data_IF_066377018745
#
_entry.id   IF_066377018745
#
_cell.length_a   1.000
_cell.length_b   1.000
_cell.length_c   1.000
_cell.angle_alpha   90.00
_cell.angle_beta   90.00
_cell.angle_gamma   90.00
#
_symmetry.space_group_name_H-M   'P 1'
#
loop_
_entity.id
_entity.type
_entity.pdbx_description
1 polymer ?
#
# COMPACT_ATOMS: atom_id res chain seq x y z
N UNK A 1 38.44 33.33 -0.90
CA UNK A 1 37.29 32.61 -1.81
C UNK A 1 37.99 31.11 -1.60
N UNK A 2 38.96 30.51 -0.35
CA UNK A 2 39.44 28.65 -0.52
C UNK A 2 37.80 28.69 0.75
N UNK A 3 37.80 29.46 1.37
CA UNK A 3 36.63 28.79 2.27
C UNK A 3 35.38 28.16 1.83
N UNK A 4 34.74 29.05 0.68
CA UNK A 4 33.63 28.84 0.09
C UNK A 4 33.48 27.24 -0.48
N UNK A 5 34.73 27.28 -1.38
CA UNK A 5 34.59 25.68 -2.10
C UNK A 5 34.98 24.87 -0.97
N UNK A 6 35.69 24.68 0.24
CA UNK A 6 35.48 23.99 1.15
C UNK A 6 34.29 23.57 1.75
N UNK A 7 33.87 24.55 1.76
CA UNK A 7 32.51 24.31 2.48
C UNK A 7 31.49 23.61 1.76
N UNK A 8 31.43 24.15 0.27
CA UNK A 8 30.73 23.39 -0.62
C UNK A 8 30.75 21.73 -1.28
N UNK A 9 32.75 21.81 -0.78
CA UNK A 9 33.08 20.19 -0.64
C UNK A 9 32.47 19.15 0.53
N UNK A 10 32.62 19.88 1.64
CA UNK A 10 31.82 19.14 3.20
C UNK A 10 30.42 18.97 2.76
N UNK A 11 29.61 19.84 2.44
CA UNK A 11 28.19 19.50 2.26
C UNK A 11 27.92 18.16 0.69
N UNK A 12 28.58 18.18 -0.11
CA UNK A 12 28.65 17.32 -1.10
C UNK A 12 29.44 16.30 -0.52
N UNK A 13 29.95 15.69 0.42
CA UNK A 13 30.73 14.48 0.56
C UNK A 13 29.56 14.10 1.85
N UNK A 14 28.66 15.22 2.66
CA UNK A 14 28.08 15.20 3.60
C UNK A 14 26.89 14.65 3.25
N UNK A 15 25.90 14.68 1.87
CA UNK A 15 24.93 14.81 1.59
C UNK A 15 25.20 13.19 0.21
N UNK A 16 26.69 12.60 -0.07
CA UNK A 16 26.93 11.48 -0.50
C UNK A 16 26.48 10.31 0.43
N UNK A 17 27.21 10.95 1.91
CA UNK A 17 27.35 9.93 3.01
C UNK A 17 25.60 9.68 3.52
N UNK A 18 25.19 10.46 3.37
CA UNK A 18 23.52 10.63 3.72
C UNK A 18 22.67 9.86 3.04
N UNK A 19 22.69 10.38 1.49
CA UNK A 19 22.07 9.54 0.74
C UNK A 19 22.22 7.88 0.95
N UNK A 20 23.73 7.86 1.31
CA UNK A 20 23.76 5.75 0.86
C UNK A 20 23.39 5.59 2.34
N UNK A 21 23.11 6.02 2.88
CA UNK A 21 22.81 5.50 4.63
C UNK A 21 21.42 5.23 5.09
N UNK A 22 21.48 3.98 5.30
CA UNK A 22 20.10 3.72 5.78
C UNK A 22 19.67 3.75 7.12
N UNK A 23 18.24 4.14 7.04
CA UNK A 23 17.76 4.29 8.55
C UNK A 23 17.71 3.12 9.33
N UNK A 24 18.12 2.98 10.66
CA UNK A 24 18.28 2.42 11.99
C UNK A 24 17.30 1.09 11.83
N UNK A 25 16.04 1.34 11.68
CA UNK A 25 14.33 0.25 11.31
C UNK A 25 15.31 -0.55 10.08
N UNK A 26 15.72 0.04 9.29
CA UNK A 26 15.84 -0.55 7.82
C UNK A 26 17.15 -1.81 8.16
N UNK A 27 17.99 -0.81 9.05
CA UNK A 27 19.13 -1.57 9.21
C UNK A 27 18.81 -3.08 10.28
N UNK A 28 17.98 -2.86 11.45
CA UNK A 28 17.57 -3.31 12.31
C UNK A 28 16.32 -4.78 11.20
N UNK A 29 15.58 -4.11 10.76
CA UNK A 29 14.69 -5.30 10.13
C UNK A 29 15.23 -5.02 8.53
N UNK A 30 16.11 -6.14 7.62
CA UNK A 30 16.86 -5.97 6.47
C UNK A 30 15.17 -6.31 5.31
N UNK A 31 14.28 -7.08 6.32
CA UNK A 31 12.81 -7.25 5.59
C UNK A 31 11.61 -6.06 5.58
N UNK A 32 12.05 -4.92 6.09
CA UNK A 32 10.96 -4.13 6.53
C UNK A 32 10.82 -3.57 4.91
N UNK A 33 11.30 -3.21 4.68
CA UNK A 33 11.46 -2.25 2.76
C UNK A 33 10.93 -3.63 2.08
N UNK A 34 10.62 -4.40 1.80
CA UNK A 34 10.12 -5.66 1.10
C UNK A 34 8.73 -5.66 1.99
N UNK A 35 8.14 -5.89 2.66
CA UNK A 35 7.51 -5.70 3.56
C UNK A 35 6.26 -4.89 2.99
N UNK A 36 6.83 -3.56 3.24
CA UNK A 36 6.75 -2.04 2.98
C UNK A 36 5.95 -2.08 1.44
N UNK A 37 6.59 -2.40 0.65
CA UNK A 37 6.70 -2.72 -0.96
C UNK A 37 5.50 -3.23 -1.02
N UNK A 38 5.24 -4.81 -0.43
CA UNK A 38 3.97 -5.64 -0.32
C UNK A 38 2.48 -4.91 0.02
N UNK A 39 2.66 -4.12 1.43
CA UNK A 39 1.36 -3.77 1.82
C UNK A 39 1.58 -2.49 0.87
N UNK A 40 2.29 -2.16 0.24
CA UNK A 40 1.88 -0.86 -0.89
C UNK A 40 0.92 -1.12 -1.99
N UNK A 41 1.81 -3.00 -2.47
CA UNK A 41 0.74 -3.39 -3.39
C UNK A 41 -0.63 -3.56 -3.32
N UNK A 42 -0.74 -4.14 -1.74
CA UNK A 42 -1.72 -4.64 -1.34
C UNK A 42 -3.47 -3.38 -1.31
N UNK A 43 -2.54 -2.39 -0.98
CA UNK A 43 -3.12 -0.90 -0.73
C UNK A 43 -3.95 -0.29 -1.55
N UNK A 44 -3.31 -0.61 -3.07
CA UNK A 44 -3.24 0.27 -4.52
C UNK A 44 -4.73 -0.28 -4.65
N UNK A 45 -5.34 -1.55 -4.34
CA UNK A 45 -6.73 -1.79 -5.50
C UNK A 45 -7.95 -1.10 -4.04
N UNK A 46 -7.53 -1.39 -2.75
CA UNK A 46 -8.27 -1.33 -1.90
C UNK A 46 -8.59 0.55 -1.74
N UNK A 47 -7.56 1.24 -2.42
CA UNK A 47 -7.72 2.46 -2.05
C UNK A 47 -8.44 2.94 -3.75
N UNK A 48 -8.05 2.05 -5.13
CA UNK A 48 -8.82 1.97 -5.97
C UNK A 48 -10.45 1.78 -6.22
N UNK A 49 -10.41 0.90 -5.26
CA UNK A 49 -12.19 0.76 -4.92
C UNK A 49 -12.87 1.39 -4.15
N UNK A 50 -12.05 2.28 -3.61
CA UNK A 50 -12.86 3.70 -2.62
C UNK A 50 -12.67 4.52 -3.36
N UNK A 51 -12.15 4.56 -4.52
CA UNK A 51 -12.36 5.84 -5.17
C UNK A 51 -13.30 5.69 -6.39
N UNK A 52 -13.37 4.96 -6.22
CA UNK A 52 -14.36 3.57 -7.63
C UNK A 52 -15.93 4.41 -7.00
N UNK A 53 -16.04 3.67 -6.07
CA UNK A 53 -17.21 4.11 -5.22
C UNK A 53 -17.89 5.31 -5.39
N UNK A 54 -16.92 6.18 -4.67
CA UNK A 54 -17.19 7.87 -4.76
C UNK A 54 -17.13 8.35 -5.59
N UNK A 55 -16.62 8.08 -6.99
CA UNK A 55 -17.40 8.32 -7.92
C UNK A 55 -18.69 7.88 -8.81
N UNK A 56 -19.13 6.90 -8.22
CA UNK A 56 -19.98 6.37 -8.87
C UNK A 56 -21.13 6.51 -8.04
N UNK A 57 -21.33 7.27 -6.78
CA UNK A 57 -22.10 7.66 -5.38
C UNK A 57 -22.52 5.98 -4.74
N UNK A 58 -21.50 5.21 -5.01
CA UNK A 58 -21.75 3.53 -4.32
C UNK A 58 -21.60 4.21 -2.86
N UNK A 59 -22.24 3.19 -2.11
CA UNK A 59 -21.94 3.58 -0.65
C UNK A 59 -20.96 2.74 -0.24
N UNK A 60 -19.81 3.08 0.21
CA UNK A 60 -18.89 2.51 0.96
C UNK A 60 -19.20 1.38 1.90
N UNK A 61 -20.20 1.73 2.48
CA UNK A 61 -20.35 0.90 3.79
C UNK A 61 -21.94 0.29 3.68
N UNK A 62 -22.52 -0.60 4.07
CA UNK A 62 -24.03 -1.44 3.82
C UNK A 62 -23.53 -1.90 5.53
N UNK A 63 -24.73 -2.62 5.85
CA UNK A 63 -25.28 -3.14 7.00
C UNK A 63 -24.14 -4.50 7.65
N UNK A 64 -23.52 -4.97 6.84
CA UNK A 64 -22.87 -5.95 7.21
C UNK A 64 -21.46 -5.86 6.52
N UNK A 65 -20.75 -4.89 6.44
CA UNK A 65 -18.78 -4.62 6.33
C UNK A 65 -18.07 -5.31 7.11
N UNK A 66 -18.21 -5.91 8.31
CA UNK A 66 -17.56 -6.45 8.87
C UNK A 66 -16.98 -7.99 8.98
N UNK A 67 -15.91 -8.38 9.17
CA UNK A 67 -15.54 -9.47 8.81
C UNK A 67 -14.95 -9.96 7.73
N UNK A 68 -14.09 -11.51 7.72
CA UNK A 68 -13.25 -11.77 6.89
C UNK A 68 -14.22 -12.06 5.35
N UNK A 69 -13.76 -11.49 4.30
CA UNK A 69 -14.43 -11.45 2.84
C UNK A 69 -14.37 -13.17 2.14
N UNK A 70 -15.22 -13.78 2.22
CA UNK A 70 -15.00 -14.99 1.24
C UNK A 70 -15.01 -15.09 0.31
N UNK A 71 -13.70 -15.69 -0.33
CA UNK A 71 -13.12 -15.59 -1.61
C UNK A 71 -13.85 -16.77 -2.40
N UNK A 72 -14.46 -18.13 -1.91
CA UNK A 72 -14.61 -19.03 -2.84
C UNK A 72 -16.20 -19.24 -2.84
N UNK A 73 -16.42 -18.88 -2.08
CA UNK A 73 -18.25 -18.98 -1.94
C UNK A 73 -18.88 -17.87 -2.54
N UNK A 74 -19.84 -18.52 -3.39
CA UNK A 74 -21.08 -17.62 -3.92
C UNK A 74 -21.71 -17.05 -2.79
N UNK A 75 -21.73 -15.83 -2.27
CA UNK A 75 -22.03 -15.10 -1.19
C UNK A 75 -23.44 -15.20 -1.81
N UNK A 76 -24.56 -15.68 -1.00
CA UNK A 76 -25.89 -15.69 -0.94
C UNK A 76 -26.74 -14.42 -0.68
N UNK A 77 -25.75 -13.32 -0.14
CA UNK A 77 -26.79 -12.51 0.19
C UNK A 77 -25.36 -11.20 -0.15
N UNK A 78 -26.26 -10.26 -0.21
CA UNK A 78 -25.50 -8.79 -0.55
C UNK A 78 -24.71 -8.47 0.44
N UNK A 79 -23.26 -8.27 0.28
CA UNK A 79 -22.53 -7.87 1.33
C UNK A 79 -22.00 -6.28 1.68
N UNK A 80 -22.29 -5.91 0.28
CA UNK A 80 -21.96 -4.34 -0.05
C UNK A 80 -21.67 -4.13 -0.85
N UNK A 81 -21.43 -3.19 -1.88
CA UNK A 81 -21.05 -2.37 -3.18
C UNK A 81 -19.29 -2.93 -2.71
N UNK A 82 -18.44 -2.36 -2.13
CA UNK A 82 -17.22 -1.99 -1.94
C UNK A 82 -17.21 -3.47 -1.55
N UNK A 83 -17.27 -4.48 -0.86
CA UNK A 83 -16.76 -6.34 -0.57
C UNK A 83 -16.74 -6.54 -1.95
N UNK A 84 -18.12 -6.56 -2.64
CA UNK A 84 -18.01 -7.01 -3.86
C UNK A 84 -17.48 -6.63 -4.89
N UNK A 85 -16.78 -5.45 -5.28
CA UNK A 85 -15.79 -5.10 -6.27
C UNK A 85 -14.36 -5.60 -5.95
N UNK A 86 -13.93 -5.51 -4.71
CA UNK A 86 -12.96 -6.03 -3.95
C UNK A 86 -13.05 -7.17 -4.46
N UNK A 87 -13.92 -8.41 -4.22
CA UNK A 87 -13.70 -9.80 -4.96
C UNK A 87 -13.85 -9.64 -6.09
N UNK A 88 -13.79 -9.20 -6.61
CA UNK A 88 -14.17 -8.76 -8.64
C UNK A 88 -12.63 -8.41 -8.30
N UNK A 89 -12.33 -7.39 -7.82
CA UNK A 89 -10.66 -6.90 -8.45
C UNK A 89 -9.95 -8.21 -8.20
N UNK A 90 -9.97 -9.46 -7.06
CA UNK A 90 -9.41 -10.58 -6.58
C UNK A 90 -9.63 -11.29 -7.43
N UNK A 91 -10.48 -11.94 -7.68
CA UNK A 91 -10.69 -12.71 -9.05
C UNK A 91 -10.14 -12.63 -10.18
N UNK A 92 -10.06 -11.29 -10.60
CA UNK A 92 -9.70 -11.15 -11.82
C UNK A 92 -7.78 -10.77 -12.17
N UNK A 93 -6.90 -10.99 -11.59
CA UNK A 93 -5.71 -11.55 -10.95
C UNK A 93 -4.96 -10.74 -9.94
N UNK A 94 -5.31 -9.88 -9.11
CA UNK A 94 -5.04 -9.30 -7.99
C UNK A 94 -4.55 -10.31 -6.95
N UNK A 95 -4.30 -11.06 -7.26
CA UNK A 95 -3.45 -12.36 -5.84
C UNK A 95 -2.62 -11.66 -5.01
N UNK A 96 -1.72 -11.08 -5.13
CA UNK A 96 -0.63 -9.66 -4.12
C UNK A 96 -2.10 -9.44 -2.43
N UNK A 97 -3.65 -9.49 -3.15
CA UNK A 97 -4.32 -9.11 -1.83
C UNK A 97 -4.88 -10.59 -1.28
N UNK A 98 -4.72 -11.72 -2.16
CA UNK A 98 -5.51 -12.89 -1.53
C UNK A 98 -4.99 -13.09 -0.21
N UNK A 99 -3.79 -13.00 0.46
CA UNK A 99 -3.20 -13.60 1.61
C UNK A 99 -3.18 -12.86 2.60
N UNK A 100 -4.39 -11.73 2.43
CA UNK A 100 -4.57 -10.90 3.69
C UNK A 100 -5.74 -10.49 3.78
N UNK A 101 -6.99 -10.98 3.25
CA UNK A 101 -8.50 -10.66 3.23
C UNK A 101 -8.83 -11.90 3.96
#
# INVERSE_FOLDING_TARGET
MQYHKTSFLHYTNLREIHDKQKFVDVLLDPNKIKRDKENQKRLKPIIKTIILCGKQGLALYEHRDHGPINLYSLVSKNEGNFRDLLRFALQFGDKTLEDHI
#
